data_IF_368059551676
#
_entry.id   IF_368059551676
#
_cell.length_a   1.000
_cell.length_b   1.000
_cell.length_c   1.000
_cell.angle_alpha   90.00
_cell.angle_beta   90.00
_cell.angle_gamma   90.00
#
_symmetry.space_group_name_H-M   'P 1'
#
loop_
_entity.id
_entity.type
_entity.pdbx_description
1 polymer ?
#
# COMPACT_ATOMS: atom_id res chain seq x y z
N UNK A 1 -9.10 -1.97 -30.40
CA UNK A 1 -8.47 -1.90 -29.77
C UNK A 1 -8.97 -0.91 -29.23
N UNK A 2 -9.44 -0.79 -27.89
CA UNK A 2 -9.75 -0.05 -26.91
C UNK A 2 -10.19 -0.77 -25.63
N UNK A 3 -9.38 -1.20 -25.33
CA UNK A 3 -9.40 -1.78 -23.87
C UNK A 3 -8.48 -1.74 -22.80
N UNK A 4 -7.58 -0.80 -23.13
CA UNK A 4 -6.93 -0.22 -21.82
C UNK A 4 -6.99 0.93 -20.57
N UNK A 5 -8.41 1.09 -21.36
CA UNK A 5 -9.02 2.51 -20.41
C UNK A 5 -9.37 2.00 -18.63
N UNK A 6 -9.90 1.06 -18.42
CA UNK A 6 -10.64 0.42 -17.40
C UNK A 6 -9.17 0.32 -16.60
N UNK A 7 -8.69 -0.64 -16.87
CA UNK A 7 -7.40 -1.69 -16.00
C UNK A 7 -6.65 -0.56 -15.64
N UNK A 8 -5.89 0.73 -16.20
CA UNK A 8 -5.03 1.72 -16.25
C UNK A 8 -5.37 2.85 -15.16
N UNK A 9 -6.92 2.91 -14.73
CA UNK A 9 -8.01 3.47 -14.13
C UNK A 9 -7.95 2.89 -13.09
N UNK A 10 -8.22 1.48 -12.42
CA UNK A 10 -8.21 0.60 -12.11
C UNK A 10 -6.85 1.08 -10.65
N UNK A 11 -5.91 0.73 -11.94
CA UNK A 11 -4.49 0.79 -11.19
C UNK A 11 -3.91 2.26 -10.78
N UNK A 12 -3.99 2.96 -11.28
CA UNK A 12 -4.24 4.64 -10.87
C UNK A 12 -4.39 4.79 -9.60
N UNK A 13 -5.57 4.02 -9.12
CA UNK A 13 -6.35 4.19 -7.97
C UNK A 13 -5.99 3.16 -7.26
N UNK A 14 -5.24 2.18 -7.37
CA UNK A 14 -4.51 1.51 -6.07
C UNK A 14 -3.43 2.25 -5.61
N UNK A 15 -2.82 2.29 -6.94
CA UNK A 15 -1.54 3.21 -6.45
C UNK A 15 -1.60 4.42 -5.40
N UNK A 16 -2.58 5.16 -5.95
CA UNK A 16 -3.46 6.25 -4.61
C UNK A 16 -3.98 5.94 -3.50
N UNK A 17 -4.48 4.80 -3.74
CA UNK A 17 -4.46 3.72 -2.49
C UNK A 17 -3.35 3.31 -1.49
N UNK A 18 -2.95 2.92 -2.21
CA UNK A 18 -1.24 2.60 -1.45
C UNK A 18 -0.51 4.05 -1.15
N UNK A 19 -0.52 4.98 -1.75
CA UNK A 19 0.14 6.06 -1.18
C UNK A 19 -0.64 6.21 0.36
N UNK A 20 -1.72 6.83 -0.09
CA UNK A 20 -2.15 7.01 1.23
C UNK A 20 -2.22 6.18 2.39
N UNK A 21 -2.25 4.73 2.45
CA UNK A 21 -1.98 3.52 3.58
C UNK A 21 -0.44 3.98 3.68
N UNK A 22 0.84 4.07 3.03
CA UNK A 22 2.16 4.17 3.65
C UNK A 22 2.06 5.32 4.52
N UNK A 23 1.71 6.86 4.16
CA UNK A 23 1.61 7.82 4.44
C UNK A 23 1.18 7.96 5.87
N UNK A 24 -0.05 7.37 6.15
CA UNK A 24 -0.86 6.92 7.57
C UNK A 24 0.35 5.90 8.36
N UNK A 25 0.74 5.37 8.06
CA UNK A 25 1.65 4.15 8.54
C UNK A 25 3.04 5.46 9.33
N UNK A 26 3.52 5.88 7.86
CA UNK A 26 4.57 6.98 8.59
C UNK A 26 4.21 7.38 9.09
N UNK A 27 3.03 8.80 9.12
CA UNK A 27 2.61 9.47 10.24
C UNK A 27 2.34 8.95 11.69
N UNK A 28 1.93 7.44 11.74
CA UNK A 28 1.49 6.66 13.13
C UNK A 28 3.29 6.65 14.17
N UNK A 29 3.82 6.48 12.96
CA UNK A 29 5.51 6.08 13.42
C UNK A 29 6.30 7.14 14.09
N UNK A 30 6.37 8.48 13.17
CA UNK A 30 6.69 9.69 13.68
C UNK A 30 5.83 9.91 14.94
N UNK A 31 4.67 9.90 15.28
CA UNK A 31 3.73 9.94 16.51
C UNK A 31 4.42 9.24 17.81
N UNK A 32 4.76 8.13 16.95
CA UNK A 32 5.16 6.89 18.19
C UNK A 32 6.45 7.14 18.79
N UNK A 33 7.63 7.57 17.96
CA UNK A 33 8.81 8.04 18.01
C UNK A 33 8.70 9.32 18.82
N UNK A 34 8.01 10.40 18.62
CA UNK A 34 8.06 11.32 19.80
C UNK A 34 7.37 11.46 20.56
N UNK A 35 6.56 9.77 20.96
CA UNK A 35 5.83 9.36 22.36
C UNK A 35 6.70 8.91 23.10
N UNK A 36 8.28 8.45 22.67
CA UNK A 36 8.37 7.12 23.61
C UNK A 36 7.86 6.26 23.59
N UNK A 37 6.90 5.55 22.65
CA UNK A 37 5.65 4.87 23.14
C UNK A 37 6.86 3.15 22.84
N UNK A 38 5.58 2.55 23.73
CA UNK A 38 5.84 1.18 24.23
C UNK A 38 5.60 0.03 23.31
N UNK A 39 6.68 -0.64 23.33
CA UNK A 39 6.50 -2.22 22.09
C UNK A 39 5.34 -2.31 21.61
N UNK A 40 4.48 -2.73 22.23
CA UNK A 40 3.06 -2.88 22.18
C UNK A 40 2.57 -1.79 20.98
N UNK A 41 2.45 -0.79 21.00
CA UNK A 41 2.10 0.36 19.53
C UNK A 41 3.22 -0.27 19.02
N UNK A 42 4.08 -0.48 18.63
CA UNK A 42 5.12 -0.40 17.49
C UNK A 42 4.81 -1.70 16.84
N UNK A 43 4.64 -3.01 17.44
CA UNK A 43 3.56 -4.21 16.91
C UNK A 43 2.25 -3.36 16.18
N UNK A 44 1.59 -3.08 16.23
CA UNK A 44 0.48 -2.39 15.40
C UNK A 44 0.98 -1.39 14.50
N UNK A 45 1.59 -0.91 14.46
CA UNK A 45 2.04 0.00 13.33
C UNK A 45 2.75 -1.23 12.53
N UNK A 46 3.62 -1.92 12.82
CA UNK A 46 4.22 -3.46 12.32
C UNK A 46 3.31 -4.35 11.57
N UNK A 47 2.18 -4.32 12.11
CA UNK A 47 1.24 -5.04 11.60
C UNK A 47 0.43 -4.21 10.65
N UNK A 48 0.45 -2.89 10.29
CA UNK A 48 -0.31 -1.93 9.89
C UNK A 48 0.58 -2.06 8.52
N UNK A 49 1.80 -1.83 8.19
CA UNK A 49 2.73 -1.83 7.29
C UNK A 49 3.14 -3.21 6.80
N UNK A 50 2.67 -4.12 7.56
CA UNK A 50 2.75 -5.42 6.81
C UNK A 50 1.67 -5.60 5.70
N UNK A 51 0.31 -5.29 6.04
CA UNK A 51 -1.29 -5.12 5.74
C UNK A 51 -1.28 -4.29 4.22
N UNK A 52 -0.22 -3.29 4.35
CA UNK A 52 0.51 -2.46 3.32
C UNK A 52 0.81 -3.27 2.22
N UNK A 53 2.11 -3.72 2.87
CA UNK A 53 2.85 -4.27 2.01
C UNK A 53 2.25 -5.96 0.96
N UNK A 54 1.17 -6.39 1.97
CA UNK A 54 0.71 -7.86 1.28
C UNK A 54 -0.29 -6.54 -0.03
N UNK A 55 -1.21 -5.55 0.30
CA UNK A 55 -1.54 -4.91 -0.51
C UNK A 55 -1.17 -5.04 -1.83
N UNK A 56 0.28 -4.09 -1.56
CA UNK A 56 0.69 -3.69 -2.44
C UNK A 56 1.53 -4.77 -3.97
N UNK A 57 1.95 -5.60 -2.90
CA UNK A 57 2.21 -7.32 -3.57
C UNK A 57 1.15 -7.72 -4.44
N UNK A 58 0.30 -7.55 -3.82
CA UNK A 58 -1.36 -7.98 -5.20
C UNK A 58 -1.19 -7.12 -5.94
N UNK A 59 -1.26 -5.91 -5.78
CA UNK A 59 -1.81 -5.20 -6.67
C UNK A 59 -0.29 -5.29 -8.01
N UNK A 60 0.53 -5.09 -7.27
CA UNK A 60 1.50 -5.53 -8.64
C UNK A 60 1.72 -6.52 -9.20
N UNK A 61 1.26 -7.62 -8.66
CA UNK A 61 0.87 -9.07 -9.80
C UNK A 61 -0.16 -9.27 -10.40
N UNK A 62 -1.22 -8.30 -10.02
CA UNK A 62 -1.92 -7.97 -10.70
C UNK A 62 -1.36 -6.83 -12.17
N UNK A 63 -0.78 -6.13 -12.02
CA UNK A 63 -0.65 -5.24 -12.85
C UNK A 63 0.65 -6.23 -13.93
N UNK A 64 1.46 -6.71 -13.32
CA UNK A 64 2.74 -7.52 -14.48
C UNK A 64 1.75 -8.77 -14.69
N UNK A 65 0.36 -9.41 -14.38
CA UNK A 65 -0.74 -10.68 -15.40
C UNK A 65 -0.83 -9.79 -16.10
N UNK A 66 -1.33 -8.44 -16.21
CA UNK A 66 -2.20 -7.73 -17.30
C UNK A 66 -1.21 -7.16 -18.80
N UNK A 67 0.50 -7.05 -18.07
CA UNK A 67 1.25 -6.53 -18.97
C UNK A 67 2.02 -7.81 -19.15
N UNK A 68 2.11 -9.23 -18.71
CA UNK A 68 2.23 -10.56 -19.47
C UNK A 68 1.42 -11.17 -20.62
N UNK A 69 0.04 -11.00 -20.26
CA UNK A 69 -1.04 -11.32 -20.92
C UNK A 69 -0.86 -10.66 -22.58
N UNK A 70 -0.08 -9.60 -22.71
CA UNK A 70 0.06 -8.89 -24.33
C UNK A 70 0.90 -9.38 -25.17
#
# INVERSE_FOLDING_TARGET
MFELHPELAQIEKNIADTQRLVSRQIARIERMTKQGADTKTAKAVLKGLEEVLDYFYAQRERILDILTRQ
#
